data_IF_357154658853
#
_entry.id   IF_357154658853
#
_cell.length_a   1.000
_cell.length_b   1.000
_cell.length_c   1.000
_cell.angle_alpha   90.00
_cell.angle_beta   90.00
_cell.angle_gamma   90.00
#
_symmetry.space_group_name_H-M   'P 1'
#
loop_
_entity.id
_entity.type
_entity.pdbx_description
1 polymer ?
#
# COMPACT_ATOMS: atom_id res chain seq x y z
N UNK A 1 -43.14 -14.15 29.88
CA UNK A 1 -42.56 -14.18 28.15
C UNK A 1 -41.38 -14.08 27.84
N UNK A 2 -41.16 -14.93 27.11
CA UNK A 2 -39.12 -15.06 26.63
C UNK A 2 -39.16 -14.07 25.39
N UNK A 3 -38.02 -13.45 25.74
CA UNK A 3 -37.48 -12.50 24.38
C UNK A 3 -37.01 -13.17 23.08
N UNK A 4 -37.57 -13.26 22.57
CA UNK A 4 -36.97 -14.06 21.15
C UNK A 4 -35.94 -13.19 20.46
N UNK A 5 -34.57 -13.52 21.20
CA UNK A 5 -33.57 -12.96 20.37
C UNK A 5 -33.64 -13.57 18.32
N UNK A 6 -33.66 -12.38 18.05
CA UNK A 6 -33.22 -12.13 16.42
C UNK A 6 -31.84 -12.86 16.05
N UNK A 7 -31.86 -13.48 15.18
CA UNK A 7 -30.82 -14.21 14.21
C UNK A 7 -29.79 -13.15 13.97
N UNK A 8 -29.04 -12.79 14.64
CA UNK A 8 -27.75 -11.37 13.81
C UNK A 8 -27.95 -11.91 12.54
N UNK A 9 -28.74 -11.38 11.23
CA UNK A 9 -28.21 -11.94 9.87
C UNK A 9 -26.26 -11.67 9.76
N UNK A 10 -25.48 -12.69 9.54
CA UNK A 10 -24.11 -12.54 8.99
C UNK A 10 -24.21 -12.13 7.73
N UNK A 11 -23.96 -10.42 7.57
CA UNK A 11 -23.64 -9.70 6.69
C UNK A 11 -22.86 -10.44 5.65
N UNK A 12 -22.97 -10.55 4.73
CA UNK A 12 -21.91 -11.30 3.75
C UNK A 12 -20.88 -10.13 3.58
N UNK A 13 -19.58 -10.41 3.70
CA UNK A 13 -18.10 -9.49 4.25
C UNK A 13 -18.22 -8.68 2.66
N UNK A 14 -17.72 -7.58 2.55
CA UNK A 14 -17.58 -6.77 1.49
C UNK A 14 -16.61 -7.41 0.64
N UNK A 15 -16.90 -7.83 -0.57
CA UNK A 15 -15.71 -8.66 -1.37
C UNK A 15 -14.46 -7.62 -2.00
N UNK A 16 -13.97 -6.23 -1.65
CA UNK A 16 -13.35 -5.34 -1.22
C UNK A 16 -12.17 -5.41 -0.08
N UNK A 17 -12.85 -6.23 0.70
CA UNK A 17 -11.62 -7.03 1.94
C UNK A 17 -10.78 -7.81 1.22
N UNK A 18 -11.53 -8.40 0.85
CA UNK A 18 -10.40 -9.60 0.29
C UNK A 18 -9.96 -9.39 -0.56
N UNK A 19 -9.55 -8.74 -1.72
CA UNK A 19 -8.75 -7.90 -2.73
C UNK A 19 -8.13 -6.72 -2.39
N UNK A 20 -8.70 -6.01 -0.60
CA UNK A 20 -7.64 -5.01 -0.09
C UNK A 20 -6.32 -5.54 0.17
N UNK A 21 -6.32 -6.98 1.11
CA UNK A 21 -5.42 -7.75 1.92
C UNK A 21 -4.31 -9.02 0.82
N UNK A 22 -4.46 -8.72 -0.25
CA UNK A 22 -3.73 -9.43 -1.11
C UNK A 22 -2.52 -9.02 -1.14
N UNK A 23 -1.56 -7.89 -0.95
CA UNK A 23 -0.44 -8.04 -1.35
C UNK A 23 0.20 -8.50 0.18
N UNK A 24 -1.07 -8.81 0.89
CA UNK A 24 0.17 -9.11 2.22
C UNK A 24 0.11 -10.27 2.60
N UNK A 25 1.94 -10.52 3.45
CA UNK A 25 1.88 -11.80 4.53
C UNK A 25 0.52 -12.32 4.86
N UNK A 26 0.64 -13.99 4.98
CA UNK A 26 -1.03 -14.29 5.32
C UNK A 26 -1.14 -14.16 6.64
N UNK A 27 -0.24 -14.47 7.78
CA UNK A 27 0.01 -13.58 8.84
C UNK A 27 -0.82 -12.39 9.28
N UNK A 28 -0.20 -11.40 8.20
CA UNK A 28 -1.19 -9.76 8.75
C UNK A 28 -2.63 -9.67 8.00
N UNK A 29 -2.90 -10.75 7.27
CA UNK A 29 -4.47 -10.34 6.22
C UNK A 29 -5.45 -10.24 7.15
N UNK A 30 -5.88 -10.99 8.59
CA UNK A 30 -6.78 -11.37 9.23
C UNK A 30 -6.90 -9.91 10.45
N UNK A 31 -5.77 -9.32 10.54
CA UNK A 31 -5.24 -7.84 11.79
C UNK A 31 -5.32 -7.15 10.54
N UNK A 32 -5.37 -6.71 9.78
CA UNK A 32 -5.09 -5.53 8.83
C UNK A 32 -6.48 -4.76 9.01
N UNK A 33 -6.36 -3.23 8.56
CA UNK A 33 -7.36 -2.41 8.84
C UNK A 33 -7.84 -2.14 7.28
N UNK A 34 -9.18 -2.24 6.83
CA UNK A 34 -9.29 -2.20 5.68
C UNK A 34 -10.22 -0.66 5.32
N UNK A 35 -9.84 0.04 4.77
CA UNK A 35 -10.06 1.28 4.31
C UNK A 35 -10.80 2.10 2.62
N UNK A 36 -11.55 2.60 2.28
CA UNK A 36 -11.50 3.07 0.91
C UNK A 36 -12.31 4.44 1.26
N UNK A 37 -11.79 5.16 0.05
CA UNK A 37 -12.08 6.70 -0.08
C UNK A 37 -13.18 6.99 -0.87
N UNK A 38 -14.25 7.39 -0.70
CA UNK A 38 -15.38 8.31 -1.78
C UNK A 38 -14.49 8.93 -2.76
N UNK A 39 -14.80 8.48 -4.09
CA UNK A 39 -13.60 9.03 -5.41
C UNK A 39 -14.37 10.62 -5.55
N UNK A 40 -15.25 10.92 -5.07
CA UNK A 40 -16.11 12.65 -5.02
C UNK A 40 -15.41 13.65 -4.10
N UNK A 41 -16.02 12.88 -2.38
CA UNK A 41 -15.32 13.57 -1.75
C UNK A 41 -13.88 13.48 -1.21
N UNK A 42 -13.35 12.49 -1.44
CA UNK A 42 -12.40 11.98 -0.52
C UNK A 42 -12.08 11.42 0.75
N UNK A 43 -13.51 11.44 1.10
CA UNK A 43 -14.15 10.59 2.80
C UNK A 43 -13.32 9.08 2.78
N UNK A 44 -13.13 9.04 4.07
CA UNK A 44 -12.57 7.75 4.20
C UNK A 44 -13.56 6.68 5.05
N UNK A 45 -13.91 5.82 4.32
CA UNK A 45 -14.44 4.85 5.19
C UNK A 45 -14.08 3.45 5.52
N UNK A 46 -14.40 3.10 6.45
CA UNK A 46 -13.70 1.87 7.03
C UNK A 46 -14.32 0.83 6.90
N UNK A 47 -14.08 -0.16 6.25
CA UNK A 47 -14.67 -1.61 5.49
C UNK A 47 -14.40 -2.82 6.43
N UNK A 48 -13.52 -2.76 6.92
CA UNK A 48 -12.94 -3.59 7.82
C UNK A 48 -12.19 -2.86 9.30
N UNK A 49 -12.53 -3.26 10.71
CA UNK A 49 -11.35 -2.04 11.57
C UNK A 49 -10.40 -3.75 11.92
N UNK A 50 -9.71 -3.56 11.46
CA UNK A 50 -8.22 -4.91 12.13
C UNK A 50 -7.72 -3.79 13.39
N UNK A 51 -6.54 -5.00 13.93
CA UNK A 51 -6.06 -5.46 15.34
C UNK A 51 -4.39 -5.08 15.38
N UNK A 52 -3.73 -5.08 13.69
CA UNK A 52 -2.38 -4.63 13.55
C UNK A 52 -2.34 -3.50 13.11
N UNK A 53 -0.71 -3.04 12.74
CA UNK A 53 -0.89 -1.36 12.53
C UNK A 53 -0.84 -1.50 11.25
N UNK A 54 -1.27 -2.46 10.00
CA UNK A 54 -1.22 -2.53 8.72
C UNK A 54 -2.82 -1.84 8.64
N UNK A 55 -2.87 -0.80 7.18
CA UNK A 55 -3.78 -0.37 6.43
C UNK A 55 -4.31 -1.01 5.29
N UNK A 56 -4.91 -1.40 4.91
CA UNK A 56 -5.22 -1.75 3.18
C UNK A 56 -6.26 -1.04 2.09
N UNK A 57 -6.08 -0.98 0.85
CA UNK A 57 -6.88 0.05 0.55
C UNK A 57 -7.35 -0.85 -0.73
N UNK A 58 -8.48 -1.35 -1.03
CA UNK A 58 -8.96 -2.07 -2.60
C UNK A 58 -8.15 -1.70 -3.74
N UNK A 59 -8.26 -1.48 -4.56
CA UNK A 59 -7.75 -1.24 -5.93
C UNK A 59 -8.06 -0.07 -6.54
N UNK A 60 -7.21 0.73 -6.23
CA UNK A 60 -7.51 2.25 -6.97
C UNK A 60 -7.42 2.16 -7.93
N UNK A 61 -7.29 3.64 -8.66
CA UNK A 61 -8.04 3.68 -10.33
C UNK A 61 -6.28 3.89 -10.83
N UNK A 62 -5.46 3.66 -10.66
CA UNK A 62 -3.92 3.24 -10.65
C UNK A 62 -3.68 2.12 -11.24
N UNK A 63 -4.91 1.13 -10.67
CA UNK A 63 -4.87 -0.29 -10.81
C UNK A 63 -4.39 -0.91 -9.82
N UNK A 64 -3.79 -0.39 -8.55
CA UNK A 64 -2.54 -1.15 -7.51
C UNK A 64 -4.21 -1.15 -6.49
N UNK A 65 -3.72 -2.53 -5.81
CA UNK A 65 -3.52 -2.92 -4.47
C UNK A 65 -2.84 -2.06 -3.75
N UNK A 66 -3.07 -1.56 -2.67
CA UNK A 66 -1.52 -1.28 -1.23
C UNK A 66 -2.45 -1.84 0.18
N UNK A 67 -1.25 -2.12 0.81
CA UNK A 67 -0.94 -1.96 2.18
C UNK A 67 -0.54 -1.13 2.92
N UNK A 68 -0.35 -0.51 3.53
CA UNK A 68 0.79 0.21 4.51
C UNK A 68 0.93 0.42 5.79
N UNK A 69 1.95 0.38 6.53
CA UNK A 69 1.90 1.14 7.83
C UNK A 69 0.84 2.13 8.07
N UNK A 70 0.30 1.96 9.22
CA UNK A 70 -1.03 3.25 9.85
C UNK A 70 -0.18 4.55 10.13
N UNK A 71 1.16 4.80 10.32
CA UNK A 71 1.35 6.03 9.85
C UNK A 71 1.73 6.98 8.90
N UNK A 72 1.39 6.22 7.56
CA UNK A 72 1.24 7.02 6.60
C UNK A 72 -0.54 6.79 6.23
N UNK A 73 -1.28 7.02 7.25
CA UNK A 73 -2.85 6.86 6.80
C UNK A 73 -2.97 8.36 6.87
N UNK A 74 -2.59 9.23 7.98
CA UNK A 74 -2.74 10.84 7.50
C UNK A 74 -2.20 11.28 5.88
N UNK A 75 -1.19 10.73 5.34
CA UNK A 75 -0.82 10.96 4.32
C UNK A 75 -2.07 10.98 3.16
N UNK A 76 -2.26 9.27 3.42
CA UNK A 76 -3.49 8.94 2.88
C UNK A 76 -4.78 9.14 2.33
N UNK A 77 -5.15 10.17 3.61
CA UNK A 77 -6.77 10.64 3.89
C UNK A 77 -6.10 11.99 2.99
N UNK A 78 -4.96 12.64 3.28
CA UNK A 78 -4.71 13.99 2.48
C UNK A 78 -5.21 14.23 0.83
N UNK A 79 -4.09 12.81 0.50
CA UNK A 79 -4.39 12.26 -0.71
C UNK A 79 -5.33 12.13 -2.05
N UNK A 80 -6.35 11.39 -1.29
CA UNK A 80 -7.42 11.24 -1.26
C UNK A 80 -8.36 12.51 -1.16
N UNK A 81 -8.47 13.18 -0.71
CA UNK A 81 -8.86 14.91 -0.46
C UNK A 81 -8.67 15.30 -1.62
N UNK A 82 -7.11 16.03 -1.84
CA UNK A 82 -7.04 16.36 -2.90
C UNK A 82 -7.57 15.61 -4.31
N UNK A 83 -7.19 14.71 -4.33
CA UNK A 83 -7.91 14.21 -5.68
C UNK A 83 -8.98 14.04 -5.49
N UNK A 84 -10.10 14.03 -5.12
CA UNK A 84 -11.31 14.30 -4.99
C UNK A 84 -11.63 16.18 -5.35
N UNK A 85 -10.71 16.87 -4.84
CA UNK A 85 -10.91 18.21 -5.75
C UNK A 85 -10.09 18.66 -6.76
N UNK A 86 -9.71 17.15 -7.42
CA UNK A 86 -9.15 17.35 -9.06
C UNK A 86 -7.60 17.80 -9.14
N UNK A 87 -6.87 17.79 -8.15
CA UNK A 87 -5.73 18.20 -7.82
C UNK A 87 -4.61 17.53 -8.94
N UNK A 88 -3.69 17.98 -9.60
CA UNK A 88 -2.86 17.23 -10.53
C UNK A 88 -2.11 16.32 -9.62
N UNK A 89 -1.15 15.73 -10.02
CA UNK A 89 -0.11 15.13 -9.49
C UNK A 89 1.24 15.58 -8.77
N UNK A 90 1.71 16.57 -9.62
CA UNK A 90 2.35 17.59 -9.14
C UNK A 90 1.69 18.51 -8.11
N UNK A 91 0.77 18.44 -7.73
CA UNK A 91 -0.13 19.45 -6.74
C UNK A 91 -0.11 18.77 -5.26
N UNK A 92 -0.68 17.60 -5.83
CA UNK A 92 -1.16 16.70 -4.44
C UNK A 92 0.78 15.88 -4.43
N UNK A 93 1.69 15.57 -5.14
CA UNK A 93 2.95 15.36 -4.64
C UNK A 93 3.82 17.10 -3.72
N UNK A 94 3.58 18.17 -4.25
CA UNK A 94 4.05 19.29 -3.51
C UNK A 94 2.77 19.73 -2.01
N UNK A 95 1.43 19.56 -1.94
CA UNK A 95 1.24 19.38 -0.87
C UNK A 95 1.82 18.44 0.27
N UNK A 96 1.85 17.54 -0.15
CA UNK A 96 2.27 16.04 0.84
C UNK A 96 3.35 16.10 1.21
N UNK A 97 4.47 16.97 0.59
CA UNK A 97 6.01 17.64 0.66
C UNK A 97 5.74 18.83 2.09
N UNK A 98 5.52 19.61 1.55
CA UNK A 98 4.98 20.32 2.35
C UNK A 98 4.28 20.07 3.40
N UNK A 99 3.62 19.67 3.76
CA UNK A 99 2.59 18.55 4.94
C UNK A 99 3.85 18.50 5.78
N UNK A 100 4.69 17.52 5.47
CA UNK A 100 5.23 16.45 5.51
C UNK A 100 7.14 17.58 6.31
N UNK A 101 7.21 18.99 5.20
CA UNK A 101 7.88 19.35 6.09
C UNK A 101 7.86 20.41 6.91
N UNK A 102 6.00 21.09 7.51
CA UNK A 102 5.36 21.50 8.44
C UNK A 102 5.32 20.54 9.62
N UNK A 103 5.64 18.98 9.49
CA UNK A 103 5.24 18.18 10.67
C UNK A 103 4.01 18.40 10.58
N UNK A 104 3.09 18.27 9.77
CA UNK A 104 1.46 17.94 9.95
C UNK A 104 1.30 16.77 9.39
N UNK A 105 2.26 15.67 8.93
CA UNK A 105 2.12 14.57 8.48
C UNK A 105 3.52 14.18 8.50
N UNK A 106 3.45 12.73 9.14
CA UNK A 106 4.66 11.90 9.81
C UNK A 106 5.40 11.39 7.87
N UNK A 107 7.00 11.80 8.11
CA UNK A 107 7.43 11.04 6.87
C UNK A 107 7.14 9.18 7.28
N UNK A 108 7.85 8.95 6.07
CA UNK A 108 8.40 7.45 6.73
C UNK A 108 9.43 6.93 7.19
N UNK A 109 9.81 6.34 8.22
CA UNK A 109 10.92 6.36 9.02
C UNK A 109 11.18 4.85 8.19
N UNK A 110 12.44 4.78 8.65
CA UNK A 110 13.08 3.60 8.29
C UNK A 110 12.87 2.02 8.67
N UNK A 111 12.71 1.37 7.65
CA UNK A 111 11.66 0.30 8.08
C UNK A 111 10.65 0.18 7.90
N UNK A 112 10.29 1.33 7.13
CA UNK A 112 8.52 1.14 7.27
C UNK A 112 8.10 1.13 5.88
N UNK A 113 7.29 -0.51 6.36
CA UNK A 113 6.68 -1.49 4.99
C UNK A 113 5.44 -0.92 4.41
N UNK A 114 5.34 -0.60 3.11
CA UNK A 114 4.45 -0.86 1.51
C UNK A 114 4.19 -2.07 1.12
N UNK A 115 2.84 -3.02 0.26
CA UNK A 115 3.07 -3.75 0.14
C UNK A 115 1.84 -3.53 -0.77
N UNK A 116 2.50 -4.27 -2.42
CA UNK A 116 1.57 -3.30 -3.57
C UNK A 116 1.37 -4.73 -4.73
N UNK A 117 0.13 -4.89 -5.01
CA UNK A 117 -0.06 -6.51 -5.73
C UNK A 117 -0.87 -5.02 -6.88
N UNK A 118 -0.55 -5.72 -8.47
CA UNK A 118 -1.59 -5.15 -9.45
C UNK A 118 -1.52 -6.72 -9.91
N UNK A 119 -2.62 -6.62 -10.97
CA UNK A 119 -2.86 -7.95 -12.15
C UNK A 119 -2.55 -6.98 -13.45
N UNK A 120 -2.38 -6.28 -13.25
CA UNK A 120 -1.66 -5.23 -14.47
C UNK A 120 -1.02 -6.78 -15.10
N UNK A 121 -0.17 -6.93 -16.40
CA UNK A 121 0.81 -7.22 -16.61
C UNK A 121 2.10 -6.15 -17.28
N UNK A 122 2.11 -5.32 -17.12
CA UNK A 122 2.93 -4.61 -17.55
C UNK A 122 3.45 -3.64 -15.72
N UNK A 123 3.12 -4.33 -14.87
CA UNK A 123 3.78 -4.34 -13.55
C UNK A 123 3.76 -5.15 -12.86
N UNK A 124 5.09 -4.91 -11.72
CA UNK A 124 5.20 -5.90 -11.21
C UNK A 124 4.04 -6.37 -10.00
N UNK A 125 3.56 -8.17 -10.16
CA UNK A 125 2.53 -8.29 -9.52
C UNK A 125 2.41 -8.09 -8.11
N UNK A 126 2.97 -8.82 -7.60
CA UNK A 126 3.62 -8.30 -5.96
C UNK A 126 4.90 -7.88 -5.57
N UNK A 127 4.55 -6.40 -5.21
CA UNK A 127 6.31 -5.48 -4.87
C UNK A 127 6.06 -5.43 -3.42
N UNK A 128 6.87 -5.25 -2.74
CA UNK A 128 7.15 -5.04 -1.43
C UNK A 128 7.86 -3.82 -1.35
N UNK A 129 7.87 -2.80 -0.60
CA UNK A 129 8.75 -1.72 -0.72
C UNK A 129 8.80 -0.85 0.68
N UNK A 130 10.29 -1.30 1.18
CA UNK A 130 10.74 -0.92 2.42
C UNK A 130 11.25 0.98 2.58
N UNK A 131 10.74 1.27 3.01
CA UNK A 131 11.21 3.12 2.98
C UNK A 131 13.12 2.93 3.81
N UNK A 132 13.76 3.81 3.71
CA UNK A 132 14.97 4.04 4.12
C UNK A 132 15.61 5.30 3.92
N UNK A 133 14.91 6.16 4.58
CA UNK A 133 15.56 7.57 4.47
C UNK A 133 16.93 8.04 4.79
N UNK A 134 17.07 8.39 3.63
CA UNK A 134 18.66 9.20 3.69
C UNK A 134 19.68 8.35 3.44
N UNK A 135 18.98 6.60 3.36
CA UNK A 135 19.90 5.94 2.92
C UNK A 135 21.03 5.81 1.63
N UNK A 136 21.82 5.31 1.77
CA UNK A 136 22.70 4.95 0.19
C UNK A 136 23.03 3.67 0.12
N UNK A 137 23.55 3.15 -0.86
CA UNK A 137 23.65 2.11 -1.30
C UNK A 137 25.37 1.33 -0.74
N UNK A 138 25.81 2.00 -0.42
CA UNK A 138 26.93 1.42 0.48
C UNK A 138 26.98 1.17 1.97
N UNK A 139 25.95 1.98 2.30
CA UNK A 139 25.37 1.90 3.58
C UNK A 139 24.61 0.65 3.88
N UNK A 140 23.47 -0.19 2.67
CA UNK A 140 22.80 -0.88 2.79
C UNK A 140 23.43 -2.15 1.97
N UNK A 141 23.96 -2.33 0.85
CA UNK A 141 24.72 -3.01 0.18
C UNK A 141 23.61 -3.54 -0.98
N UNK A 142 22.58 -2.64 -1.73
CA UNK A 142 21.89 -2.86 -2.49
C UNK A 142 21.63 -2.40 -3.61
N UNK A 143 21.96 -2.66 -4.50
CA UNK A 143 22.15 -2.11 -6.11
C UNK A 143 20.99 -1.07 -6.66
N UNK A 144 21.56 0.23 -6.98
CA UNK A 144 20.07 1.03 -7.68
C UNK A 144 20.53 0.87 -9.16
N UNK A 145 21.01 -0.50 -9.91
CA UNK A 145 20.15 -0.83 -10.78
C UNK A 145 19.03 -1.62 -10.72
N UNK A 146 18.13 -0.60 -11.43
CA UNK A 146 16.39 -1.37 -12.11
C UNK A 146 16.37 -3.18 -11.92
N UNK A 147 15.77 -3.21 -11.10
CA UNK A 147 15.45 -4.92 -12.05
C UNK A 147 13.90 -4.86 -12.07
N UNK A 148 13.44 -3.85 -12.29
CA UNK A 148 12.12 -3.81 -13.22
C UNK A 148 11.39 -5.14 -13.85
N UNK A 149 12.58 -5.43 -15.51
CA UNK A 149 12.02 -5.94 -16.41
C UNK A 149 12.20 -7.52 -15.63
N UNK A 150 13.40 -7.55 -14.83
CA UNK A 150 13.33 -9.00 -14.46
C UNK A 150 12.13 -9.24 -13.47
N UNK A 151 11.66 -8.61 -12.67
CA UNK A 151 10.80 -8.60 -11.41
C UNK A 151 9.59 -8.50 -12.62
N UNK A 152 9.08 -8.42 -13.63
CA UNK A 152 8.30 -8.47 -14.32
C UNK A 152 7.88 -9.41 -15.08
N UNK A 153 8.74 -10.35 -15.04
CA UNK A 153 8.93 -11.59 -15.45
C UNK A 153 8.99 -12.79 -14.19
N UNK A 154 8.88 -11.88 -12.94
CA UNK A 154 8.62 -13.09 -11.96
C UNK A 154 9.91 -13.59 -11.38
N UNK A 155 10.91 -12.99 -11.97
CA UNK A 155 12.34 -12.87 -10.64
C UNK A 155 12.87 -11.46 -10.56
N UNK A 156 14.39 -11.12 -10.11
CA UNK A 156 14.87 -10.21 -9.74
C UNK A 156 15.10 -9.87 -8.59
N UNK A 157 16.23 -8.93 -8.13
CA UNK A 157 16.57 -8.53 -6.82
C UNK A 157 16.05 -7.53 -6.37
N UNK A 158 16.12 -7.53 -4.98
CA UNK A 158 15.53 -5.97 -4.08
C UNK A 158 17.13 -4.61 -4.90
N UNK A 159 16.48 -3.77 -5.21
CA UNK A 159 17.40 -2.33 -5.46
C UNK A 159 16.56 -1.07 -4.80
N UNK A 160 17.36 -0.35 -4.67
CA UNK A 160 17.35 0.96 -4.23
C UNK A 160 16.93 1.86 -5.17
N UNK A 161 15.93 2.62 -4.77
CA UNK A 161 15.22 3.65 -5.86
C UNK A 161 15.33 5.26 -4.69
N UNK A 162 16.07 6.32 -5.37
CA UNK A 162 16.43 7.96 -4.73
C UNK A 162 17.14 7.53 -3.69
N UNK A 163 18.36 6.90 -3.98
CA UNK A 163 19.56 7.20 -2.99
C UNK A 163 19.70 8.47 -2.14
N UNK A 164 19.97 8.47 -0.96
CA UNK A 164 20.80 9.34 -0.33
C UNK A 164 19.46 10.72 0.11
N UNK A 165 18.67 10.35 -0.57
CA UNK A 165 17.15 11.64 -0.10
C UNK A 165 16.30 10.87 0.77
N UNK A 166 15.12 11.66 1.41
CA UNK A 166 14.27 11.49 2.31
C UNK A 166 12.99 10.47 1.82
N UNK A 167 13.44 10.60 0.15
CA UNK A 167 12.34 9.32 -0.28
C UNK A 167 12.70 8.16 -0.69
N UNK A 168 14.31 8.13 -0.12
CA UNK A 168 14.95 6.69 -0.53
C UNK A 168 14.31 5.39 -0.07
N UNK A 169 14.21 4.39 -0.55
CA UNK A 169 13.25 3.35 -0.47
C UNK A 169 13.79 1.90 -1.61
N UNK A 170 13.84 0.85 -0.45
CA UNK A 170 13.79 -0.40 -1.32
C UNK A 170 12.84 -1.40 -2.08
N UNK A 171 12.92 -1.43 -3.17
CA UNK A 171 11.90 -2.15 -4.39
C UNK A 171 12.30 -3.89 -3.59
N UNK A 172 11.51 -4.49 -3.02
CA UNK A 172 11.45 -5.88 -3.00
C UNK A 172 10.61 -6.95 -3.64
N UNK A 173 10.74 -7.07 -5.09
CA UNK A 173 9.75 -8.18 -5.81
C UNK A 173 9.31 -9.47 -5.14
N UNK A 174 8.47 -9.93 -5.35
CA UNK A 174 7.88 -10.88 -4.18
C UNK A 174 7.47 -11.77 -5.85
N UNK A 175 8.86 -12.98 -5.60
CA UNK A 175 9.28 -13.84 -7.16
C UNK A 175 8.26 -15.59 -6.29
N UNK A 176 7.88 -16.41 -7.38
CA UNK A 176 7.84 -17.56 -7.54
C UNK A 176 6.43 -17.70 -6.54
N UNK A 177 5.81 -16.49 -5.98
CA UNK A 177 4.51 -17.29 -5.18
C UNK A 177 3.49 -17.61 -5.90
N UNK A 178 2.38 -18.61 -5.60
CA UNK A 178 1.14 -18.37 -6.42
C UNK A 178 0.99 -17.00 -6.93
N UNK A 179 0.89 -15.83 -5.85
CA UNK A 179 0.37 -14.61 -6.45
C UNK A 179 1.22 -13.66 -7.68
N UNK A 180 2.23 -14.17 -6.96
CA UNK A 180 3.30 -13.80 -8.28
C UNK A 180 3.54 -14.48 -9.53
N UNK A 181 3.41 -15.47 -9.62
CA UNK A 181 3.57 -16.41 -10.77
C UNK A 181 2.85 -15.95 -11.82
N UNK A 182 1.52 -15.97 -12.00
CA UNK A 182 0.36 -15.96 -12.81
C UNK A 182 0.15 -17.29 -13.03
N UNK A 183 0.49 -18.59 -12.14
CA UNK A 183 -0.41 -19.46 -12.30
C UNK A 183 -1.93 -19.56 -12.50
N UNK A 184 -2.58 -18.93 -13.75
CA UNK A 184 -3.34 -19.67 -14.47
C UNK A 184 -3.73 -21.51 -14.90
N UNK A 185 -3.98 -22.08 -13.58
CA UNK A 185 -4.80 -23.33 -14.04
C UNK A 185 -6.02 -22.89 -15.11
#
# INVERSE_FOLDING_TARGET
MPLAASPARAQAADPRIAEAVKPLPEDLKAGATVVAYDKTTGARQVLRQGTNEIECQPKAEDGFVRCYNKILAPRRDMEAKLRAEKKSDKEVTDAIAAATKAGTIKAPQFGTMSYRYSDDPQRIKLLWVMSVPNATPEMLGVSTVSQRDAALQGHGMPWMMLPGTPGAHIMIPINATPLSSGSSK
#
